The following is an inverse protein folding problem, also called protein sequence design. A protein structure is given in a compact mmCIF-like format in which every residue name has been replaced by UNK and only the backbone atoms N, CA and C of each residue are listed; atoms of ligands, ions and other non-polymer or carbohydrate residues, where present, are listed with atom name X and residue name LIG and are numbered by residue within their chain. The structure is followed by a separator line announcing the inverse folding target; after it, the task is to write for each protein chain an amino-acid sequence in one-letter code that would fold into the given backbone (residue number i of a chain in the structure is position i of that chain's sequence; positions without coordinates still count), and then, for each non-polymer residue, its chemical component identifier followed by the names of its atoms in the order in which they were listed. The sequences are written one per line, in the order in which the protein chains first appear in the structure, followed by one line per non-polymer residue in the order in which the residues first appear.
data_IF_221758540441
#
_entry.id   IF_221758540441
#
_cell.length_a   1.000
_cell.length_b   1.000
_cell.length_c   1.000
_cell.angle_alpha   90.00
_cell.angle_beta   90.00
_cell.angle_gamma   90.00
#
_symmetry.space_group_name_H-M   'P 1'
#
loop_
_entity.id
_entity.type
_entity.pdbx_description
1 polymer ?
#
# COMPACT_ATOMS: atom_id res chain seq x y z
N UNK A 1 23.02 -21.21 -7.83
CA UNK A 1 22.29 -22.63 -6.97
C UNK A 1 22.78 -23.71 -7.86
N UNK A 2 23.88 -24.47 -7.37
CA UNK A 2 23.22 -25.75 -8.04
C UNK A 2 22.55 -26.65 -7.17
N UNK A 3 21.24 -26.86 -7.92
CA UNK A 3 20.62 -28.28 -8.05
C UNK A 3 21.55 -29.71 -7.46
N UNK A 4 21.95 -29.69 -6.33
CA UNK A 4 22.53 -31.29 -6.45
C UNK A 4 21.66 -32.62 -6.46
N UNK A 5 21.12 -32.77 -7.55
CA UNK A 5 20.58 -34.38 -7.61
C UNK A 5 20.77 -35.30 -7.01
N UNK A 6 20.26 -35.47 -5.62
CA UNK A 6 20.26 -36.89 -4.81
C UNK A 6 20.02 -37.67 -5.13
N UNK A 7 20.50 -38.83 -6.15
CA UNK A 7 19.63 -39.77 -6.18
C UNK A 7 19.63 -41.16 -5.24
N UNK A 8 19.45 -40.33 -4.04
CA UNK A 8 19.20 -41.11 -3.21
C UNK A 8 16.99 -41.36 -2.83
N UNK A 9 17.18 -43.03 -3.09
CA UNK A 9 15.16 -43.30 -2.84
C UNK A 9 14.45 -42.41 -1.84
N UNK A 10 13.93 -41.75 -2.02
CA UNK A 10 12.81 -40.21 -1.06
C UNK A 10 12.14 -41.86 -0.81
N UNK A 11 12.53 -41.44 1.11
CA UNK A 11 11.33 -42.23 1.79
C UNK A 11 9.92 -42.06 1.43
N UNK A 12 8.57 -42.26 0.58
CA UNK A 12 7.78 -42.08 0.55
C UNK A 12 6.99 -42.48 1.85
N UNK A 13 7.36 -43.26 2.02
CA UNK A 13 6.37 -44.05 3.59
C UNK A 13 6.45 -43.30 4.97
N UNK A 14 7.56 -43.06 5.15
CA UNK A 14 8.05 -41.92 6.19
C UNK A 14 6.79 -40.24 5.85
N UNK A 15 6.62 -39.81 4.48
CA UNK A 15 6.51 -38.26 4.23
C UNK A 15 5.25 -38.82 4.20
N UNK A 16 4.67 -40.06 4.31
CA UNK A 16 2.90 -40.62 3.84
C UNK A 16 2.61 -40.04 5.49
N UNK A 17 3.33 -40.89 6.35
CA UNK A 17 3.10 -40.97 7.70
C UNK A 17 3.20 -39.31 8.49
N UNK A 18 3.82 -39.04 8.36
CA UNK A 18 4.18 -37.36 8.75
C UNK A 18 3.01 -36.35 8.26
N UNK A 19 2.37 -36.17 7.23
CA UNK A 19 1.77 -36.03 5.86
C UNK A 19 0.59 -35.91 6.68
N UNK A 20 -0.06 -37.55 6.87
CA UNK A 20 -1.18 -37.95 7.38
C UNK A 20 -1.32 -37.14 8.90
N UNK A 21 -0.39 -37.25 10.01
CA UNK A 21 -0.27 -36.81 10.97
C UNK A 21 -1.00 -35.73 11.63
N UNK A 22 -0.23 -34.63 10.57
CA UNK A 22 -0.75 -32.99 10.45
C UNK A 22 0.05 -32.30 11.26
N UNK A 23 0.68 -32.75 12.50
CA UNK A 23 1.43 -32.03 13.14
C UNK A 23 2.26 -31.02 12.37
N UNK A 24 3.46 -31.68 11.69
CA UNK A 24 4.35 -30.36 11.27
C UNK A 24 3.73 -30.24 9.67
N UNK A 25 4.09 -28.81 9.30
CA UNK A 25 3.57 -28.04 8.42
C UNK A 25 4.32 -28.44 7.02
N UNK A 26 3.67 -28.80 5.64
CA UNK A 26 3.96 -29.77 4.64
C UNK A 26 5.42 -29.19 3.89
N UNK A 27 5.74 -27.77 4.22
CA UNK A 27 6.98 -26.93 3.92
C UNK A 27 8.08 -27.89 4.87
N UNK A 28 7.75 -28.02 5.70
CA UNK A 28 8.62 -28.53 6.93
C UNK A 28 8.98 -29.89 6.69
N UNK A 29 8.05 -30.82 6.82
CA UNK A 29 8.23 -32.28 5.81
C UNK A 29 9.38 -32.30 4.44
N UNK A 30 8.88 -31.10 3.54
CA UNK A 30 9.74 -30.94 2.51
C UNK A 30 11.13 -30.93 2.74
N UNK A 31 11.15 -29.73 3.89
CA UNK A 31 12.95 -29.74 4.55
C UNK A 31 13.24 -30.83 4.93
N UNK A 32 12.55 -31.44 5.93
CA UNK A 32 13.45 -32.44 6.48
C UNK A 32 13.29 -33.81 5.86
N UNK A 33 12.85 -34.10 4.75
CA UNK A 33 12.81 -35.63 3.61
C UNK A 33 13.46 -35.00 2.37
N UNK A 34 14.35 -33.72 2.53
CA UNK A 34 14.61 -33.23 1.36
C UNK A 34 14.02 -33.21 -0.37
N UNK A 35 12.99 -32.98 0.18
CA UNK A 35 12.12 -33.03 -0.82
C UNK A 35 10.77 -31.60 -1.53
N UNK A 36 10.87 -31.42 -2.66
CA UNK A 36 9.72 -30.39 -2.84
C UNK A 36 7.95 -30.52 -2.15
N UNK A 37 7.64 -29.55 -1.60
CA UNK A 37 6.24 -29.33 -1.03
C UNK A 37 5.56 -29.96 -2.51
N UNK A 38 5.59 -28.88 -3.61
CA UNK A 38 4.77 -29.65 -4.79
C UNK A 38 5.10 -30.94 -4.96
N UNK A 39 6.37 -31.76 -5.03
CA UNK A 39 6.14 -33.11 -5.19
C UNK A 39 5.26 -33.90 -4.10
N UNK A 40 5.09 -33.22 -2.93
CA UNK A 40 4.23 -34.33 -1.80
C UNK A 40 2.99 -33.64 -2.30
N UNK A 41 2.53 -33.11 -2.49
CA UNK A 41 1.04 -32.52 -2.59
C UNK A 41 0.79 -33.32 -4.20
N UNK A 42 1.42 -33.23 -5.21
CA UNK A 42 1.50 -34.24 -6.16
C UNK A 42 1.33 -35.55 -5.81
N UNK A 43 1.74 -36.21 -4.82
CA UNK A 43 2.06 -37.81 -4.44
C UNK A 43 0.61 -37.91 -3.51
N UNK A 44 0.18 -36.81 -2.80
CA UNK A 44 -0.99 -37.06 -1.88
C UNK A 44 -2.37 -36.85 -2.44
N UNK A 45 -2.17 -36.00 -3.59
CA UNK A 45 -3.28 -36.45 -4.54
C UNK A 45 -3.10 -37.55 -5.29
N UNK A 46 -2.32 -38.17 -6.01
CA UNK A 46 -2.69 -39.26 -6.84
C UNK A 46 -2.63 -40.64 -5.99
N UNK A 47 -2.02 -40.55 -4.14
CA UNK A 47 -2.12 -41.60 -3.80
C UNK A 47 -3.48 -41.42 -2.80
N UNK A 48 -4.21 -40.55 -2.63
CA UNK A 48 -5.45 -40.29 -1.68
C UNK A 48 -5.41 -39.97 -0.39
N UNK A 49 -4.33 -39.10 -0.28
CA UNK A 49 -3.61 -39.26 1.69
C UNK A 49 -4.78 -38.02 1.90
N UNK A 50 -5.17 -38.08 2.67
CA UNK A 50 -5.55 -37.17 3.89
C UNK A 50 -5.02 -36.96 5.51
N UNK A 51 -5.43 -35.64 5.50
CA UNK A 51 -4.24 -34.87 6.81
C UNK A 51 -5.14 -34.59 7.72
N UNK A 52 -4.94 -35.33 8.49
CA UNK A 52 -5.59 -34.50 9.99
C UNK A 52 -5.16 -32.97 10.35
N UNK A 53 -6.56 -32.40 10.89
CA UNK A 53 -6.06 -30.90 11.03
C UNK A 53 -4.97 -30.86 11.82
N UNK A 54 -4.39 -29.76 12.04
CA UNK A 54 -3.24 -29.73 12.79
C UNK A 54 -3.84 -28.67 14.25
N UNK A 55 -3.73 -29.30 15.68
CA UNK A 55 -4.10 -28.62 16.52
C UNK A 55 -3.79 -26.89 16.60
N UNK A 56 -5.54 -26.07 17.16
CA UNK A 56 -4.84 -24.98 16.82
C UNK A 56 -4.32 -24.78 17.67
N UNK A 57 -3.03 -23.50 16.81
CA UNK A 57 -1.86 -23.17 17.95
C UNK A 57 -2.39 -22.49 19.10
N UNK A 58 -1.70 -21.72 20.37
CA UNK A 58 -2.11 -20.87 21.04
C UNK A 58 -2.09 -19.58 20.99
N UNK A 59 -2.28 -19.03 19.56
CA UNK A 59 -2.12 -17.26 19.27
C UNK A 59 -3.43 -17.77 18.26
N UNK A 60 -3.82 -18.90 17.54
CA UNK A 60 -5.27 -19.12 17.15
C UNK A 60 -6.68 -18.51 17.57
N UNK A 61 -6.59 -18.67 18.62
CA UNK A 61 -8.01 -18.19 19.88
C UNK A 61 -8.15 -16.87 19.58
N UNK A 62 -6.81 -16.15 20.02
CA UNK A 62 -6.41 -14.42 20.07
C UNK A 62 -7.10 -14.15 19.05
N UNK A 63 -6.25 -14.74 17.62
CA UNK A 63 -6.63 -13.89 16.28
C UNK A 63 -8.21 -13.89 16.15
N UNK A 64 -9.19 -15.04 16.31
CA UNK A 64 -10.00 -15.34 16.41
C UNK A 64 -11.10 -14.08 16.92
N UNK A 65 -10.65 -14.07 17.80
CA UNK A 65 -11.09 -13.22 19.05
C UNK A 65 -11.02 -11.81 18.96
N UNK A 66 -9.62 -11.04 17.79
CA UNK A 66 -9.29 -10.00 17.47
C UNK A 66 -10.27 -9.80 16.21
N UNK A 67 -10.74 -10.77 15.77
CA UNK A 67 -11.93 -10.44 14.45
C UNK A 67 -13.00 -10.78 14.62
N UNK A 68 -13.72 -10.68 16.15
CA UNK A 68 -15.01 -9.94 16.87
C UNK A 68 -14.66 -8.72 16.40
N UNK A 69 -15.63 -7.77 15.82
CA UNK A 69 -16.13 -6.76 15.23
C UNK A 69 -16.16 -5.61 16.60
N UNK A 70 -14.88 -5.07 16.48
CA UNK A 70 -14.76 -3.45 17.21
C UNK A 70 -15.73 -2.85 16.16
N UNK A 71 -16.75 -2.47 17.20
CA UNK A 71 -17.81 -1.35 16.51
C UNK A 71 -16.90 -0.18 16.25
N UNK A 72 -16.13 0.25 14.95
CA UNK A 72 -16.20 1.36 15.06
C UNK A 72 -16.88 2.47 15.03
N UNK A 73 -17.27 3.36 15.88
CA UNK A 73 -18.26 4.45 16.02
C UNK A 73 -17.50 4.99 14.77
N UNK A 74 -18.22 5.22 13.77
CA UNK A 74 -17.21 5.90 13.12
C UNK A 74 -17.77 7.67 13.28
N UNK A 75 -16.58 8.62 13.33
CA UNK A 75 -16.82 9.87 14.11
C UNK A 75 -17.65 10.87 13.12
N UNK A 76 -18.80 11.52 13.51
CA UNK A 76 -19.95 12.43 12.96
C UNK A 76 -19.03 12.06 11.51
N UNK A 77 -20.13 12.22 10.53
CA UNK A 77 -19.99 11.90 8.99
C UNK A 77 -19.32 13.54 8.31
N UNK A 78 -17.87 13.68 8.46
CA UNK A 78 -16.94 14.54 7.99
C UNK A 78 -17.33 14.78 6.99
N UNK A 79 -17.51 15.81 6.20
CA UNK A 79 -17.98 16.03 4.40
C UNK A 79 -16.24 15.74 3.81
N UNK A 80 -15.91 15.16 2.92
CA UNK A 80 -14.81 15.55 2.34
C UNK A 80 -14.41 16.86 1.92
N UNK A 81 -15.22 17.31 1.53
CA UNK A 81 -15.28 19.28 1.68
C UNK A 81 -14.49 19.57 2.76
N UNK A 82 -15.44 19.39 3.69
CA UNK A 82 -14.83 19.54 5.44
C UNK A 82 -12.97 19.50 5.39
N UNK A 83 -12.97 18.24 5.24
CA UNK A 83 -11.62 17.66 5.43
C UNK A 83 -10.50 18.51 4.30
N UNK A 84 -11.31 18.61 3.48
CA UNK A 84 -10.32 19.48 2.19
C UNK A 84 -10.18 21.16 2.66
N UNK A 85 -11.02 21.47 2.91
CA UNK A 85 -11.09 23.07 3.61
C UNK A 85 -10.08 23.45 4.16
N UNK A 86 -10.01 22.61 5.69
CA UNK A 86 -9.35 22.35 6.42
C UNK A 86 -7.86 21.80 6.27
N UNK A 87 -7.44 21.12 5.46
CA UNK A 87 -6.12 20.71 4.61
C UNK A 87 -5.91 22.16 4.11
N UNK A 88 -6.79 23.07 3.44
CA UNK A 88 -6.21 24.49 2.77
C UNK A 88 -5.69 25.23 3.79
N UNK A 89 -6.78 25.31 4.87
CA UNK A 89 -6.08 26.22 5.76
C UNK A 89 -5.23 26.18 6.36
N UNK A 90 -4.65 25.14 7.11
CA UNK A 90 -3.53 24.51 8.08
C UNK A 90 -2.28 24.84 6.52
N UNK A 91 -2.10 24.17 5.21
CA UNK A 91 -1.13 24.55 4.79
C UNK A 91 -0.92 25.89 3.92
N UNK A 92 -1.99 26.87 4.35
CA UNK A 92 -1.70 28.54 4.11
C UNK A 92 -0.88 28.93 5.38
N UNK A 93 -1.66 28.43 6.25
CA UNK A 93 -0.88 28.91 7.87
C UNK A 93 0.96 28.29 7.71
N UNK A 94 0.72 27.51 7.34
CA UNK A 94 2.64 26.79 7.21
C UNK A 94 3.22 27.01 6.31
N UNK A 95 1.94 27.87 4.73
CA UNK A 95 3.22 28.82 4.07
C UNK A 95 3.83 30.33 4.90
N UNK A 96 2.47 30.76 5.12
CA UNK A 96 3.04 32.03 6.04
C UNK A 96 4.03 32.07 7.38
N UNK A 97 4.19 30.78 7.87
CA UNK A 97 5.11 30.77 8.84
C UNK A 97 6.91 30.33 8.47
N UNK A 98 6.63 29.94 7.25
CA UNK A 98 7.52 29.39 6.20
C UNK A 98 8.33 30.47 6.34
N UNK A 99 7.39 31.86 5.57
CA UNK A 99 8.01 33.03 5.05
C UNK A 99 8.47 33.65 6.02
N UNK A 100 7.84 33.84 7.26
CA UNK A 100 8.64 34.44 8.72
C UNK A 100 9.78 33.91 8.49
N UNK A 101 10.05 32.59 9.03
CA UNK A 101 11.44 31.83 9.17
C UNK A 101 11.72 31.94 8.24
N UNK A 102 11.74 32.41 6.63
CA UNK A 102 12.31 32.58 5.83
C UNK A 102 13.15 34.37 5.76
N UNK A 103 12.03 35.01 6.23
CA UNK A 103 12.38 36.31 6.65
C UNK A 103 13.28 36.70 7.56
N UNK A 104 13.62 36.06 8.88
CA UNK A 104 13.99 36.01 10.02
C UNK A 104 15.19 34.41 10.01
N UNK A 105 15.66 33.86 9.03
CA UNK A 105 16.99 33.32 8.79
C UNK A 105 18.43 33.71 9.71
N UNK A 106 18.69 35.11 9.32
CA UNK A 106 19.84 35.38 9.79
C UNK A 106 20.07 35.53 11.34
N UNK A 107 18.57 36.38 11.91
CA UNK A 107 18.06 36.15 13.23
C UNK A 107 18.89 34.40 13.70
N UNK A 108 18.22 33.82 13.02
CA UNK A 108 17.82 32.52 13.83
C UNK A 108 19.14 31.70 13.60
N UNK A 109 19.87 32.12 12.95
CA UNK A 109 21.58 31.42 12.14
C UNK A 109 22.24 32.30 13.27
N UNK A 110 22.28 33.43 14.01
CA UNK A 110 23.21 33.97 15.39
C UNK A 110 22.50 33.64 16.38
N UNK A 111 20.97 33.32 16.99
CA UNK A 111 20.81 32.62 17.61
C UNK A 111 21.16 31.52 17.85
N UNK A 112 21.23 30.28 17.10
CA UNK A 112 22.10 29.19 17.22
C UNK A 112 23.62 28.87 17.61
N UNK A 113 24.33 30.44 16.96
CA UNK A 113 25.26 29.96 16.94
C UNK A 113 25.93 30.43 18.49
N UNK A 114 25.21 31.70 18.49
CA UNK A 114 25.73 31.97 20.69
C UNK A 114 25.18 31.06 21.55
N UNK A 115 24.10 30.82 21.70
CA UNK A 115 23.12 29.36 22.36
C UNK A 115 23.39 27.85 22.49
N UNK A 116 23.82 27.59 21.07
CA UNK A 116 24.18 25.99 20.97
C UNK A 116 25.65 25.79 21.07
N UNK A 117 26.21 25.42 22.22
CA UNK A 117 27.54 25.40 22.48
C UNK A 117 28.09 23.92 21.53
N UNK A 118 27.08 22.95 21.75
CA UNK A 118 27.64 21.58 21.23
C UNK A 118 27.77 21.89 19.79
N UNK A 119 29.04 21.65 18.71
CA UNK A 119 29.23 21.65 17.31
C UNK A 119 28.20 20.89 16.70
N UNK A 120 28.04 19.70 17.15
CA UNK A 120 26.84 18.77 16.10
C UNK A 120 25.56 19.58 16.21
N UNK A 121 25.19 19.35 17.73
CA UNK A 121 23.83 20.55 17.68
C UNK A 121 23.67 21.45 17.10
N UNK A 122 24.73 22.25 17.11
CA UNK A 122 24.48 23.80 16.17
C UNK A 122 24.29 23.30 14.98
N UNK A 123 25.18 22.44 14.24
CA UNK A 123 25.14 22.05 12.99
C UNK A 123 23.66 21.49 12.14
N UNK A 124 23.09 20.56 13.22
CA UNK A 124 21.89 20.05 13.27
C UNK A 124 20.61 21.26 12.65
N UNK A 125 21.01 22.07 14.03
CA UNK A 125 19.71 23.10 13.82
C UNK A 125 20.32 23.63 12.44
N UNK A 126 20.95 24.57 12.05
CA UNK A 126 21.49 25.23 11.45
C UNK A 126 20.71 24.51 10.18
N UNK A 127 20.99 23.35 9.85
CA UNK A 127 20.73 22.49 8.55
C UNK A 127 19.74 22.29 8.49
N UNK A 128 18.55 22.57 9.69
CA UNK A 128 17.08 22.28 9.81
C UNK A 128 16.50 23.77 8.85
N UNK A 129 17.09 24.72 9.79
CA UNK A 129 16.71 25.95 9.00
C UNK A 129 17.09 26.60 7.37
N UNK A 130 18.14 25.63 7.08
CA UNK A 130 18.82 25.88 6.33
C UNK A 130 17.76 26.28 4.35
N UNK A 131 18.10 26.72 3.22
CA UNK A 131 17.74 27.17 2.51
C UNK A 131 17.08 25.81 1.89
N UNK A 132 18.25 24.83 2.00
CA UNK A 132 17.37 23.62 0.81
C UNK A 132 16.15 22.58 1.45
N UNK A 133 16.13 23.08 2.95
CA UNK A 133 15.20 22.30 3.70
C UNK A 133 13.91 22.88 3.63
N UNK A 134 13.99 24.74 3.71
CA UNK A 134 12.75 25.78 3.53
C UNK A 134 12.38 25.23 1.99
N UNK A 135 12.90 25.13 1.49
CA UNK A 135 12.54 25.07 0.02
C UNK A 135 12.02 23.37 -0.70
N UNK A 136 12.39 22.62 0.22
CA UNK A 136 11.74 21.15 0.41
C UNK A 136 10.35 21.25 1.13
N UNK A 137 10.17 21.94 2.08
CA UNK A 137 8.84 22.07 3.05
C UNK A 137 8.24 22.82 1.71
N UNK A 138 8.51 23.85 1.03
CA UNK A 138 7.43 24.82 0.27
C UNK A 138 7.21 23.59 -0.87
N UNK A 139 8.39 22.67 -1.50
CA UNK A 139 7.47 22.15 -2.11
C UNK A 139 6.81 21.10 -1.73
N UNK A 140 6.72 20.98 -0.91
CA UNK A 140 5.74 19.59 -0.07
C UNK A 140 4.40 20.39 0.39
N UNK A 141 4.42 21.58 0.84
CA UNK A 141 3.27 22.19 1.06
C UNK A 141 2.51 22.50 -0.40
N UNK A 142 3.01 23.15 -1.10
CA UNK A 142 2.44 23.10 -3.01
C UNK A 142 2.14 21.69 -3.29
N UNK A 143 2.97 20.86 -3.31
CA UNK A 143 2.08 19.40 -3.49
C UNK A 143 1.17 19.09 -2.61
N UNK A 144 0.83 19.22 -1.18
CA UNK A 144 -0.43 19.08 -0.53
C UNK A 144 -1.69 20.00 -1.28
N UNK A 145 -1.33 21.01 -1.16
CA UNK A 145 -2.30 22.21 -1.51
C UNK A 145 -3.20 21.26 -2.97
N UNK A 146 -1.80 21.20 -3.90
CA UNK A 146 -2.55 20.12 -5.65
C UNK A 146 -3.62 19.63 -4.91
N UNK A 147 -3.06 18.27 -4.01
CA UNK A 147 -3.58 17.30 -3.91
C UNK A 147 -5.36 17.49 -2.89
N UNK A 148 -5.08 18.55 -2.50
CA UNK A 148 -6.24 19.10 -1.53
C UNK A 148 -7.58 19.28 -2.64
N UNK A 149 -6.75 20.60 -3.44
CA UNK A 149 -7.57 20.65 -5.13
C UNK A 149 -7.93 19.69 -5.90
N UNK A 150 -7.42 19.25 -5.85
CA UNK A 150 -7.75 17.87 -6.79
C UNK A 150 -9.24 16.90 -6.31
N UNK A 151 -8.88 17.07 -4.59
CA UNK A 151 -9.52 15.91 -3.82
C UNK A 151 -11.33 16.89 -3.75
N UNK A 152 -11.29 17.95 -3.72
CA UNK A 152 -12.29 18.99 -3.56
C UNK A 152 -12.63 18.75 -4.67
N UNK A 153 -12.35 18.71 -6.31
CA UNK A 153 -13.72 18.58 -7.20
C UNK A 153 -14.35 17.68 -7.03
N UNK A 154 -15.66 17.52 -7.51
CA UNK A 154 -16.78 16.57 -7.36
C UNK A 154 -16.68 15.51 -8.10
N UNK A 155 -15.92 16.08 -9.87
CA UNK A 155 -15.72 15.08 -10.50
C UNK A 155 -14.43 14.70 -10.42
N UNK A 156 -14.34 13.24 -9.51
CA UNK A 156 -12.80 12.94 -9.58
C UNK A 156 -12.59 12.33 -10.69
N UNK A 157 -11.29 12.41 -10.54
CA UNK A 157 -10.16 12.72 -12.07
C UNK A 157 -10.49 11.46 -12.87
N UNK A 158 -11.34 10.24 -12.46
CA UNK A 158 -12.12 9.20 -13.32
C UNK A 158 -12.93 9.88 -13.93
N UNK A 159 -14.36 10.77 -13.62
CA UNK A 159 -14.95 11.25 -13.64
C UNK A 159 -14.80 12.12 -15.00
N UNK A 160 -14.12 13.20 -14.53
CA UNK A 160 -13.22 13.92 -15.57
C UNK A 160 -12.55 13.28 -17.11
N UNK A 161 -11.87 12.15 -16.28
CA UNK A 161 -11.15 11.55 -17.49
C UNK A 161 -12.27 10.79 -18.61
N UNK A 162 -13.53 10.05 -18.06
CA UNK A 162 -14.47 9.73 -18.67
C UNK A 162 -15.06 10.88 -19.42
N UNK A 163 -15.90 12.01 -18.67
CA UNK A 163 -16.34 12.76 -19.66
C UNK A 163 -15.37 12.97 -21.13
N UNK A 164 -13.87 13.53 -20.77
CA UNK A 164 -13.12 13.64 -21.96
C UNK A 164 -13.22 12.35 -22.88
N UNK A 165 -13.36 11.33 -22.46
CA UNK A 165 -13.08 10.05 -22.95
C UNK A 165 -14.38 10.19 -23.92
N UNK A 166 -15.58 10.12 -23.09
CA UNK A 166 -17.53 10.63 -23.71
C UNK A 166 -16.86 11.47 -25.37
N UNK A 167 -16.46 12.41 -25.21
CA UNK A 167 -16.26 13.85 -26.10
C UNK A 167 -15.71 12.99 -26.76
N UNK A 168 -14.92 12.58 -26.83
CA UNK A 168 -13.49 11.79 -28.40
C UNK A 168 -14.17 10.71 -28.75
N UNK A 169 -15.31 9.91 -28.04
CA UNK A 169 -15.80 8.65 -28.67
C UNK A 169 -16.95 8.53 -29.80
N UNK A 170 -16.64 9.72 -29.89
CA UNK A 170 -18.06 10.23 -31.57
C UNK A 170 -16.89 9.94 -32.65
N UNK A 171 -16.21 10.59 -33.04
CA UNK A 171 -15.08 10.17 -33.89
C UNK A 171 -14.90 8.96 -34.77
N UNK A 172 -15.20 7.82 -33.65
CA UNK A 172 -14.46 6.55 -34.35
C UNK A 172 -16.30 5.48 -34.05
N UNK A 173 -17.19 6.10 -33.66
CA UNK A 173 -18.64 4.94 -34.05
C UNK A 173 -18.77 4.76 -35.33
N UNK A 174 -19.21 3.20 -34.62
CA UNK A 174 -19.42 2.23 -36.14
C UNK A 174 -20.41 2.57 -37.02
N UNK A 175 -20.07 2.69 -38.39
CA UNK A 175 -21.11 3.44 -39.20
C UNK A 175 -22.52 2.51 -38.98
N UNK A 176 -23.65 3.49 -38.93
CA UNK A 176 -25.12 2.79 -38.88
C UNK A 176 -25.22 1.70 -39.95
N UNK A 177 -25.76 0.34 -39.57
CA UNK A 177 -25.79 -0.80 -39.97
C UNK A 177 -27.05 -0.56 -42.02
N UNK A 178 -26.72 -0.87 -42.90
CA UNK A 178 -27.56 -0.41 -44.30
C UNK A 178 -28.75 -1.07 -44.31
N UNK A 179 -29.82 -0.24 -44.63
CA UNK A 179 -31.29 -0.81 -44.36
C UNK A 179 -31.66 -1.11 -45.39
N UNK A 180 -31.89 -2.82 -45.55
CA UNK A 180 -32.41 -4.13 -46.26
C UNK A 180 -33.95 -3.09 -46.93
N UNK A 181 -33.78 -2.70 -47.69
CA UNK A 181 -35.35 -1.99 -48.11
C UNK A 181 -35.35 -3.41 -49.20
N UNK A 182 -36.52 -4.30 -48.57
CA UNK A 182 -37.00 -5.81 -49.81
C UNK A 182 -38.57 -5.31 -50.21
N UNK A 183 -38.88 -4.39 -51.00
CA UNK A 183 -40.28 -4.56 -51.65
C UNK A 183 -40.68 -6.11 -51.97
N UNK A 184 -41.23 -7.04 -51.24
CA UNK A 184 -42.09 -8.26 -52.20
C UNK A 184 -43.55 -7.79 -52.33
N UNK A 185 -43.38 -7.26 -53.59
CA UNK A 185 -44.85 -7.34 -54.20
C UNK A 185 -44.93 -8.98 -55.33
#
# INVERSE_FOLDING_TARGET
MSKHKNDKPIDWVGIERDYRAGVMGIREIARWYGVSDTAIHKRAKADGWTRKEAPKGPFQELREQRAVSIEIIPPASVKPEDLSDRGRAIAARMMDELEAVTAHVGDLEDMICDEESDPRRRQALLKAISLGERASTLKNLSTAIKTLNEAATPEGKKAQKQAAAEKVGGRFAAPSAPKLVVSNK
#
